data_IF_940135633572
#
_entry.id   IF_940135633572
#
_cell.length_a   1.000
_cell.length_b   1.000
_cell.length_c   1.000
_cell.angle_alpha   90.00
_cell.angle_beta   90.00
_cell.angle_gamma   90.00
#
_symmetry.space_group_name_H-M   'P 1'
#
loop_
_entity.id
_entity.type
_entity.pdbx_description
1 polymer ?
#
# COMPACT_ATOMS: atom_id res chain seq x y z
N UNK A 1 -17.84 -5.30 -17.14
CA UNK A 1 -16.94 -4.66 -16.24
C UNK A 1 -17.86 -4.36 -15.32
N UNK A 2 -17.03 -4.64 -14.23
CA UNK A 2 -17.39 -4.12 -12.78
C UNK A 2 -17.05 -2.64 -12.64
N UNK A 3 -18.07 -1.68 -12.21
CA UNK A 3 -17.84 -0.28 -12.06
C UNK A 3 -17.47 -0.23 -10.67
N UNK A 4 -16.35 0.03 -10.24
CA UNK A 4 -15.49 0.25 -8.83
C UNK A 4 -16.34 1.32 -8.35
N UNK A 5 -16.42 0.93 -6.88
CA UNK A 5 -17.40 1.85 -6.17
C UNK A 5 -16.23 3.35 -6.54
N UNK A 6 -17.62 4.11 -6.35
CA UNK A 6 -16.97 5.60 -7.15
C UNK A 6 -16.07 6.27 -5.00
N UNK A 7 -15.17 6.90 -5.55
CA UNK A 7 -14.87 7.46 -4.08
C UNK A 7 -15.40 8.88 -4.33
N UNK A 8 -15.50 9.05 -3.02
CA UNK A 8 -15.73 10.44 -2.78
C UNK A 8 -14.46 11.45 -2.36
N UNK A 9 -13.97 11.75 -3.18
CA UNK A 9 -12.44 12.65 -3.43
C UNK A 9 -12.33 13.48 -1.85
N UNK A 10 -13.26 13.99 -2.28
CA UNK A 10 -13.22 15.25 -0.72
C UNK A 10 -13.55 14.61 0.51
N UNK A 11 -14.75 14.13 0.97
CA UNK A 11 -13.97 12.85 1.80
C UNK A 11 -12.89 12.27 2.29
N UNK A 12 -12.02 11.74 1.22
CA UNK A 12 -10.83 11.23 1.43
C UNK A 12 -10.17 12.15 1.52
N UNK A 13 -9.63 13.50 0.88
CA UNK A 13 -8.54 14.28 1.42
C UNK A 13 -8.78 14.72 3.03
N UNK A 14 -9.99 14.84 3.16
CA UNK A 14 -10.68 15.33 4.38
C UNK A 14 -9.95 14.26 5.64
N UNK A 15 -9.95 12.89 5.17
CA UNK A 15 -9.61 12.17 6.23
C UNK A 15 -8.23 12.04 6.35
N UNK A 16 -7.81 12.16 5.33
CA UNK A 16 -6.20 12.54 5.00
C UNK A 16 -5.57 13.19 5.83
N UNK A 17 -5.72 14.42 5.38
CA UNK A 17 -5.56 15.69 6.07
C UNK A 17 -5.72 15.68 7.96
N UNK A 18 -6.77 15.63 8.16
CA UNK A 18 -7.10 15.46 9.69
C UNK A 18 -6.48 13.99 10.58
N UNK A 19 -6.05 12.82 9.95
CA UNK A 19 -5.72 11.72 9.98
C UNK A 19 -4.76 11.97 11.51
N UNK A 20 -4.90 11.18 12.49
CA UNK A 20 -4.03 11.39 13.44
C UNK A 20 -4.35 9.78 14.22
N UNK A 21 -3.40 9.04 14.45
CA UNK A 21 -3.48 8.49 15.49
C UNK A 21 -2.76 8.20 16.44
N UNK A 22 -2.88 6.88 17.53
CA UNK A 22 -2.23 6.98 18.75
C UNK A 22 -1.07 5.58 18.92
N UNK A 23 -1.28 4.91 17.94
CA UNK A 23 -0.98 3.66 18.09
C UNK A 23 -0.96 3.13 16.24
N UNK A 24 0.23 2.01 15.96
CA UNK A 24 -0.18 1.52 14.66
C UNK A 24 -1.20 0.48 14.13
N UNK A 25 -1.54 0.12 13.57
CA UNK A 25 -2.97 -0.46 13.02
C UNK A 25 -2.23 -1.90 11.94
N UNK A 26 -2.83 -3.09 12.48
CA UNK A 26 -2.79 -3.89 11.76
C UNK A 26 -4.17 -4.46 10.46
N UNK A 27 -2.92 -4.99 9.63
CA UNK A 27 -3.96 -5.24 8.22
C UNK A 27 -3.33 -6.68 7.55
N UNK A 28 -4.72 -7.05 6.87
CA UNK A 28 -4.54 -8.74 5.99
C UNK A 28 -4.76 -8.04 4.80
N UNK A 29 -3.88 -8.42 4.19
CA UNK A 29 -4.12 -8.25 2.33
C UNK A 29 -4.00 -9.66 1.75
N UNK A 30 -5.40 -10.14 1.68
CA UNK A 30 -5.58 -11.49 1.14
C UNK A 30 -5.57 -11.64 -0.27
N UNK A 31 -4.56 -12.38 -0.78
CA UNK A 31 -4.23 -12.53 -2.26
C UNK A 31 -4.40 -13.47 -2.83
N UNK A 32 -4.26 -14.05 -4.11
CA UNK A 32 -3.86 -15.48 -4.47
C UNK A 32 -3.32 -16.48 -4.35
N UNK A 33 -2.16 -15.80 -3.60
CA UNK A 33 -1.06 -16.95 -3.07
C UNK A 33 -0.91 -16.92 -1.36
N UNK A 34 -1.84 -16.38 -0.88
CA UNK A 34 -2.33 -16.30 0.40
C UNK A 34 -2.34 -14.94 0.96
N UNK A 35 -2.40 -14.87 2.39
CA UNK A 35 -2.78 -14.19 3.43
C UNK A 35 -1.18 -13.14 3.12
N UNK A 36 -1.37 -12.26 3.71
CA UNK A 36 0.02 -11.28 4.19
C UNK A 36 -0.69 -10.03 5.25
N UNK A 37 -0.34 -10.73 6.24
CA UNK A 37 -0.46 -9.78 7.37
C UNK A 37 0.65 -8.66 7.66
N UNK A 38 -0.08 -7.52 7.81
CA UNK A 38 0.96 -6.17 7.56
C UNK A 38 0.84 -5.59 9.10
N UNK A 39 1.63 -4.94 9.32
CA UNK A 39 1.98 -3.13 10.79
C UNK A 39 1.49 -2.84 9.57
N UNK A 40 1.11 -1.62 9.79
CA UNK A 40 0.87 -0.20 9.03
C UNK A 40 1.43 1.01 10.45
N UNK A 41 1.96 2.01 10.10
CA UNK A 41 3.18 2.77 11.18
C UNK A 41 2.27 3.64 11.25
N UNK A 42 0.65 3.97 11.36
CA UNK A 42 0.22 5.17 11.63
C UNK A 42 0.27 5.96 12.23
N UNK A 43 1.12 5.89 13.77
CA UNK A 43 1.42 7.09 14.04
C UNK A 43 2.70 8.02 13.67
N UNK A 44 3.19 6.77 12.95
CA UNK A 44 4.68 7.85 12.35
C UNK A 44 4.02 8.41 10.54
N UNK A 45 2.52 7.89 9.81
CA UNK A 45 2.75 8.25 8.83
C UNK A 45 1.14 8.11 8.60
N UNK A 46 0.17 9.00 9.26
CA UNK A 46 -0.90 9.01 9.62
C UNK A 46 -1.81 9.16 8.23
N UNK A 47 -1.24 10.12 7.58
CA UNK A 47 -1.93 10.28 6.46
C UNK A 47 -1.97 9.28 5.52
N UNK A 48 -1.04 8.61 4.91
CA UNK A 48 -0.25 7.80 4.06
C UNK A 48 -1.48 6.28 4.70
N UNK A 49 -1.33 6.04 5.76
CA UNK A 49 -2.29 4.91 6.47
C UNK A 49 -3.51 5.39 6.41
N UNK A 50 -4.16 6.62 6.62
CA UNK A 50 -5.57 6.93 6.91
C UNK A 50 -6.19 6.77 5.03
N UNK A 51 -5.46 7.11 4.00
CA UNK A 51 -5.62 6.74 2.80
C UNK A 51 -5.79 5.18 2.73
N UNK A 52 -5.12 4.57 2.94
CA UNK A 52 -4.80 2.71 2.69
C UNK A 52 -6.06 2.25 3.51
N UNK A 53 -6.13 2.76 4.91
CA UNK A 53 -7.54 2.51 5.69
C UNK A 53 -8.86 2.51 4.63
N UNK A 54 -9.16 4.08 4.53
CA UNK A 54 -9.95 4.49 3.85
C UNK A 54 -10.31 4.03 2.36
N UNK A 55 -9.37 2.92 1.87
CA UNK A 55 -9.67 2.89 0.36
C UNK A 55 -10.08 1.55 0.62
N UNK A 56 -9.53 0.84 1.80
CA UNK A 56 -9.56 -0.90 1.86
C UNK A 56 -10.63 -0.93 2.37
N UNK A 57 -11.34 -0.15 3.29
CA UNK A 57 -12.78 -0.30 4.07
C UNK A 57 -13.56 0.31 2.54
N UNK A 58 -13.47 0.86 2.02
CA UNK A 58 -14.60 1.03 1.40
C UNK A 58 -14.60 0.07 -0.29
N UNK A 59 -13.61 -0.89 0.01
CA UNK A 59 -13.19 -1.92 -1.09
C UNK A 59 -12.53 -1.61 -2.24
N UNK A 60 -12.17 -0.54 -2.27
CA UNK A 60 -11.44 -0.19 -3.78
C UNK A 60 -10.04 -0.85 -4.09
N UNK A 61 -9.35 -2.00 -3.28
CA UNK A 61 -8.52 -2.49 -3.63
C UNK A 61 -9.03 -4.41 -4.23
N UNK A 62 -10.55 -4.28 -3.74
CA UNK A 62 -10.78 -5.68 -4.13
C UNK A 62 -10.75 -6.29 -5.71
N UNK A 63 -10.18 -7.21 -5.36
CA UNK A 63 -9.93 -7.89 -7.33
C UNK A 63 -9.19 -6.79 -7.94
N UNK A 64 -8.09 -6.25 -7.22
CA UNK A 64 -7.14 -5.37 -8.14
C UNK A 64 -5.62 -6.79 -8.25
N UNK A 65 -5.27 -6.13 -9.16
CA UNK A 65 -3.55 -7.21 -9.71
C UNK A 65 -2.77 -6.29 -9.10
N UNK A 66 -1.91 -7.56 -8.90
CA UNK A 66 -0.46 -6.94 -9.10
C UNK A 66 -0.04 -7.20 -9.99
N UNK A 67 0.13 -5.67 -10.59
CA UNK A 67 0.19 -5.63 -12.40
C UNK A 67 1.99 -5.11 -12.48
N UNK A 68 2.95 -5.57 -11.58
CA UNK A 68 3.94 -4.83 -11.76
C UNK A 68 4.71 -5.73 -10.54
N UNK A 69 5.45 -6.74 -11.21
CA UNK A 69 6.21 -7.98 -9.94
C UNK A 69 7.80 -7.65 -11.21
N UNK A 70 8.55 -7.35 -9.92
CA UNK A 70 10.01 -7.92 -10.80
C UNK A 70 10.89 -8.23 -9.29
N UNK A 71 11.13 -9.99 -10.22
CA UNK A 71 11.89 -10.89 -8.74
C UNK A 71 13.23 -10.11 -8.28
N UNK A 72 13.66 -9.96 -7.12
CA UNK A 72 14.37 -9.61 -6.05
C UNK A 72 14.45 -7.95 -5.95
N UNK A 73 13.04 -7.81 -6.38
CA UNK A 73 13.14 -6.14 -6.19
C UNK A 73 11.54 -5.76 -5.42
N UNK A 74 10.67 -6.17 -6.11
CA UNK A 74 9.30 -5.73 -5.11
C UNK A 74 8.23 -6.26 -5.97
N UNK A 75 6.73 -6.35 -5.47
CA UNK A 75 5.32 -6.92 -6.11
C UNK A 75 4.90 -5.76 -5.60
N UNK A 76 4.09 -4.67 -6.86
CA UNK A 76 3.34 -3.72 -7.43
C UNK A 76 1.78 -3.88 -7.39
N UNK A 77 0.80 -3.33 -6.79
CA UNK A 77 -0.37 -2.74 -6.57
C UNK A 77 -1.61 -2.07 -6.67
N UNK A 78 -2.62 -2.33 -6.59
CA UNK A 78 -3.53 -1.15 -6.56
C UNK A 78 -4.06 -0.04 -7.33
N UNK A 79 -3.65 -0.37 -8.12
CA UNK A 79 -3.60 0.36 -9.83
C UNK A 79 -5.21 -0.30 -10.26
N UNK A 80 -6.42 0.68 -9.99
CA UNK A 80 -7.30 0.40 -10.45
C UNK A 80 -7.76 -0.05 -12.07
N UNK A 81 -7.01 0.44 -12.93
CA UNK A 81 -6.77 -0.10 -14.20
C UNK A 81 -5.40 -0.69 -14.50
N UNK A 82 -4.80 -1.90 -13.81
CA UNK A 82 -4.41 -2.37 -13.78
C UNK A 82 -2.64 -2.18 -14.89
N UNK A 83 -3.18 -0.79 -15.30
CA UNK A 83 -1.78 0.05 -16.20
C UNK A 83 -0.74 0.68 -15.28
N UNK A 84 -1.02 0.86 -14.16
CA UNK A 84 0.45 1.62 -13.48
C UNK A 84 0.04 3.35 -13.15
N UNK A 85 -1.25 3.78 -14.18
CA UNK A 85 -1.40 5.09 -14.37
C UNK A 85 -2.96 4.94 -13.42
N UNK A 86 -3.48 4.45 -13.56
CA UNK A 86 -4.74 4.96 -12.11
C UNK A 86 -4.55 4.90 -11.12
N UNK A 87 -5.88 5.64 -10.72
CA UNK A 87 -5.71 6.20 -9.46
C UNK A 87 -6.83 6.44 -8.65
N UNK A 88 -7.20 7.56 -7.32
CA UNK A 88 -8.33 7.40 -6.43
C UNK A 88 -9.23 8.75 -6.67
N UNK A 89 -8.50 9.34 -8.20
CA UNK A 89 -8.80 10.69 -8.12
C UNK A 89 -8.16 11.89 -7.50
N UNK A 90 -7.07 11.65 -7.03
CA UNK A 90 -6.53 12.35 -5.89
C UNK A 90 -5.04 12.13 -5.82
N UNK A 91 -3.99 13.05 -5.33
CA UNK A 91 -2.81 13.02 -4.77
C UNK A 91 -2.50 13.27 -3.58
N UNK A 92 -1.85 13.40 -2.92
CA UNK A 92 -1.52 13.76 -1.78
C UNK A 92 0.08 13.52 -1.30
N UNK A 93 0.38 14.63 -0.09
CA UNK A 93 1.94 14.55 -0.01
C UNK A 93 2.56 13.38 0.80
N UNK A 94 3.70 13.22 0.88
CA UNK A 94 4.91 12.20 1.36
C UNK A 94 5.28 12.56 2.36
N UNK A 95 5.53 11.08 3.41
CA UNK A 95 5.39 11.36 4.57
C UNK A 95 6.61 10.47 5.22
N UNK A 96 7.87 11.64 4.76
CA UNK A 96 9.23 10.52 5.09
C UNK A 96 8.95 10.37 6.56
N UNK A 97 9.83 9.59 7.43
CA UNK A 97 10.71 9.46 8.29
C UNK A 97 11.60 8.91 8.48
N UNK A 98 12.16 9.24 9.24
CA UNK A 98 13.77 9.04 9.59
C UNK A 98 13.99 7.77 10.11
N UNK A 99 13.02 7.11 11.00
CA UNK A 99 13.09 5.57 11.38
C UNK A 99 12.22 4.72 10.41
N UNK A 100 11.88 4.89 9.46
CA UNK A 100 10.97 4.44 8.16
C UNK A 100 11.96 4.22 7.14
N UNK A 101 12.59 3.19 7.05
CA UNK A 101 13.21 3.16 5.91
C UNK A 101 13.32 2.01 5.04
N UNK A 102 13.13 1.40 3.48
CA UNK A 102 13.80 0.42 2.75
C UNK A 102 14.74 -0.71 3.28
N UNK A 103 14.60 -1.14 4.34
CA UNK A 103 15.86 -1.38 4.94
C UNK A 103 15.88 -3.29 4.91
N UNK A 104 15.01 -3.99 4.39
CA UNK A 104 15.01 -4.80 4.05
C UNK A 104 13.59 -5.51 3.18
N UNK A 105 13.52 -6.83 3.48
CA UNK A 105 12.56 -7.45 2.49
C UNK A 105 11.04 -6.90 3.69
N UNK A 106 9.79 -6.79 2.87
CA UNK A 106 8.16 -7.14 3.41
C UNK A 106 8.25 -5.50 3.90
N UNK A 107 9.22 -4.82 3.51
CA UNK A 107 8.31 -3.00 3.84
C UNK A 107 7.26 -2.81 2.50
N UNK A 108 6.53 -2.13 3.09
CA UNK A 108 5.15 -1.30 2.29
C UNK A 108 5.82 -0.01 2.62
N UNK A 109 5.26 0.07 0.75
CA UNK A 109 5.95 1.48 0.54
C UNK A 109 4.91 2.27 -0.73
N UNK A 110 4.93 3.88 -0.67
CA UNK A 110 3.71 4.28 -1.75
C UNK A 110 4.36 4.44 -2.97
N UNK A 111 3.99 3.74 -3.81
CA UNK A 111 4.50 3.97 -5.87
C UNK A 111 4.26 5.10 -5.27
N UNK A 112 4.78 6.01 -6.77
CA UNK A 112 4.17 7.80 -7.05
C UNK A 112 5.10 7.62 -8.36
N UNK A 113 4.97 9.05 -9.04
CA UNK A 113 5.31 9.49 -10.08
C UNK A 113 6.20 10.96 -9.57
N UNK A 114 6.60 10.45 -9.01
CA UNK A 114 7.57 12.10 -8.05
C UNK A 114 7.00 12.92 -6.91
N UNK A 115 7.35 13.46 -6.06
CA UNK A 115 7.08 14.49 -5.12
C UNK A 115 5.66 14.03 -4.94
N UNK A 116 5.27 14.15 -3.88
CA UNK A 116 3.42 14.38 -3.72
C UNK A 116 3.12 13.68 -4.63
N UNK A 117 2.88 12.68 -5.58
CA UNK A 117 1.79 12.15 -6.12
C UNK A 117 1.45 10.82 -5.44
N UNK A 118 1.18 11.15 -4.51
CA UNK A 118 1.00 9.46 -3.64
C UNK A 118 -0.61 9.33 -4.32
N UNK A 119 -1.61 8.03 -4.11
CA UNK A 119 -2.71 7.76 -4.68
C UNK A 119 -2.52 6.20 -3.96
N UNK A 120 -3.68 5.40 -4.54
CA UNK A 120 -4.09 3.94 -4.26
C UNK A 120 -2.33 3.00 -4.27
N UNK A 121 -1.69 3.10 -5.36
CA UNK A 121 -0.85 2.47 -5.73
C UNK A 121 0.54 2.02 -4.61
N UNK A 122 0.61 0.78 -4.07
CA UNK A 122 2.16 0.80 -3.12
C UNK A 122 2.79 -0.93 -3.82
N UNK A 123 3.33 -1.11 -2.82
CA UNK A 123 4.30 -1.95 -3.21
C UNK A 123 5.10 -2.62 -2.29
N UNK A 124 5.42 -3.70 -1.97
CA UNK A 124 5.98 -5.24 -1.06
C UNK A 124 7.33 -5.18 -1.57
N UNK A 125 8.28 -5.20 -0.37
CA UNK A 125 9.37 -5.37 -0.75
C UNK A 125 10.08 -6.57 -1.24
N UNK A 126 11.05 -7.37 -1.47
CA UNK A 126 12.04 -8.64 -1.76
C UNK A 126 12.79 -8.36 -0.61
N UNK A 127 13.51 -7.08 -1.06
CA UNK A 127 15.09 -7.21 -0.80
C UNK A 127 14.83 -5.52 -0.07
N UNK A 128 16.03 -5.21 0.65
CA UNK A 128 16.61 -4.43 0.95
C UNK A 128 16.40 -2.98 -0.05
N UNK A 129 15.74 -1.52 -0.14
CA UNK A 129 15.69 -1.35 -0.94
C UNK A 129 16.40 0.34 -1.00
N UNK A 130 17.33 0.45 -0.38
CA UNK A 130 17.94 1.80 0.31
C UNK A 130 18.08 3.03 -0.63
N UNK A 131 17.84 2.44 -1.92
CA UNK A 131 17.95 3.84 -2.95
C UNK A 131 16.68 4.42 -2.99
N UNK A 132 15.57 3.55 -2.31
CA UNK A 132 13.82 4.62 -2.79
C UNK A 132 13.67 5.41 -1.47
N UNK A 133 15.05 5.78 -0.26
CA UNK A 133 14.96 6.04 1.02
C UNK A 133 14.54 7.42 0.47
N UNK A 134 13.74 8.47 0.99
CA UNK A 134 13.18 9.91 0.85
C UNK A 134 12.89 10.03 -0.34
N UNK A 135 12.05 8.89 -1.06
CA UNK A 135 11.83 9.33 -2.07
C UNK A 135 10.16 8.59 -2.55
N UNK A 136 10.14 7.42 -1.99
CA UNK A 136 8.48 6.90 -1.21
C UNK A 136 8.36 6.57 0.19
N UNK A 137 7.48 6.88 0.41
CA UNK A 137 6.95 6.47 1.89
C UNK A 137 6.47 5.55 2.32
N UNK A 138 7.72 4.93 3.60
CA UNK A 138 7.35 3.98 3.98
C UNK A 138 5.99 4.04 5.07
N UNK A 139 4.92 2.79 5.10
CA UNK A 139 3.96 3.16 5.81
C UNK A 139 3.68 1.74 6.34
N UNK A 140 4.24 0.98 5.99
CA UNK A 140 4.46 -0.75 6.58
C UNK A 140 5.21 -1.43 6.91
N UNK A 141 5.00 -2.77 7.64
CA UNK A 141 6.21 -4.20 7.11
C UNK A 141 4.92 -5.31 7.52
N UNK A 142 5.35 -6.13 6.67
CA UNK A 142 4.88 -7.56 7.02
C UNK A 142 5.59 -7.96 8.30
N UNK A 143 4.20 -8.66 9.20
CA UNK A 143 4.64 -9.47 10.32
C UNK A 143 5.33 -10.26 10.59
N UNK A 144 6.00 -11.56 9.57
CA UNK A 144 6.43 -12.66 10.11
C UNK A 144 7.41 -13.06 8.89
N UNK A 145 7.98 -13.96 9.06
CA UNK A 145 8.47 -14.82 7.38
C UNK A 145 7.62 -15.54 6.62
N UNK A 146 6.45 -15.93 7.16
CA UNK A 146 5.49 -16.96 6.75
C UNK A 146 4.99 -15.51 5.55
N UNK A 147 4.45 -14.22 6.13
CA UNK A 147 3.71 -13.48 5.55
C UNK A 147 4.54 -12.64 4.20
N UNK A 148 6.44 -12.86 4.21
CA UNK A 148 7.29 -12.70 3.56
C UNK A 148 6.96 -13.89 2.06
N UNK A 149 7.19 -15.38 2.72
CA UNK A 149 6.80 -16.30 2.07
C UNK A 149 5.95 -16.30 1.04
N UNK A 150 4.84 -15.31 1.15
CA UNK A 150 3.69 -15.20 0.14
C UNK A 150 3.77 -13.96 -0.29
N UNK A 151 4.28 -12.78 -0.03
CA UNK A 151 5.02 -12.00 -0.76
C UNK A 151 6.08 -12.36 -1.97
N UNK A 152 7.15 -13.33 -1.38
CA UNK A 152 7.94 -13.42 -2.48
C UNK A 152 7.30 -14.70 -3.56
N UNK A 153 5.99 -15.05 -3.01
CA UNK A 153 5.39 -15.86 -4.28
C UNK A 153 4.70 -15.30 -5.17
N UNK A 154 4.06 -14.37 -4.89
CA UNK A 154 3.44 -13.13 -5.88
C UNK A 154 4.17 -12.85 -7.47
N UNK A 155 3.07 -13.36 -8.05
CA UNK A 155 3.46 -13.36 -9.85
C UNK A 155 2.29 -12.03 -10.23
N UNK A 156 3.13 -11.51 -11.80
CA UNK A 156 2.40 -11.02 -11.95
C UNK A 156 1.31 -11.15 -12.23
N UNK A 157 -0.15 -10.55 -12.55
CA UNK A 157 -1.57 -11.09 -12.67
C UNK A 157 -1.72 -11.59 -11.35
N UNK A 158 -1.55 -12.27 -10.38
CA UNK A 158 -1.73 -12.11 -8.99
C UNK A 158 -2.99 -11.44 -8.52
N UNK A 159 -3.89 -11.79 -7.94
CA UNK A 159 -4.88 -10.73 -7.64
C UNK A 159 -5.02 -10.40 -6.10
N UNK A 160 -5.32 -9.36 -5.50
CA UNK A 160 -5.61 -8.61 -4.48
C UNK A 160 -6.94 -8.87 -4.55
N UNK A 161 -7.06 -9.75 -3.48
CA UNK A 161 -8.61 -10.32 -3.31
C UNK A 161 -9.58 -8.77 -2.33
N UNK A 162 -8.67 -8.59 -1.50
CA UNK A 162 -9.33 -7.98 -0.29
C UNK A 162 -8.24 -7.48 0.42
N UNK A 163 -8.29 -6.05 1.20
CA UNK A 163 -7.42 -5.96 2.48
C UNK A 163 -8.72 -5.04 3.27
N UNK A 164 -8.41 -6.19 4.61
CA UNK A 164 -9.16 -6.08 6.04
C UNK A 164 -8.04 -5.21 6.74
N UNK A 165 -8.93 -4.55 7.73
CA UNK A 165 -8.29 -3.36 8.23
C UNK A 165 -8.67 -3.86 9.92
N UNK A 166 -7.84 -4.68 10.48
CA UNK A 166 -7.71 -5.15 11.86
C UNK A 166 -7.90 -3.60 13.25
N UNK A 167 -8.98 -3.13 13.43
CA UNK A 167 -8.84 -2.31 14.50
C UNK A 167 -8.66 -3.17 15.70
#
# INVERSE_FOLDING_TARGET
>A
MNARKKIDVEEMLKSIQNAKFDKDIEAVIETSKGNINVDLFASKTPKTVANFIGLAKKGYYDNLFFHRVIKDFMVQGGCPDGHGTGGPGYQFEDEFHPELRHDGPGVLSMANAGPRTNGSQFFITHIETSWLDGKHTVFGKVKSDADQEVVDKIEMGDQIHKITIKE
#
